data_IF_735358421211
#
_entry.id   IF_735358421211
#
_cell.length_a   1.000
_cell.length_b   1.000
_cell.length_c   1.000
_cell.angle_alpha   90.00
_cell.angle_beta   90.00
_cell.angle_gamma   90.00
#
_symmetry.space_group_name_H-M   'P 1'
#
loop_
_entity.id
_entity.type
_entity.pdbx_description
1 polymer ?
#
# COMPACT_ATOMS: atom_id res chain seq x y z
N UNK A 1 14.76 26.46 10.36
CA UNK A 1 14.30 26.11 10.36
C UNK A 1 13.70 25.12 10.24
N UNK A 2 13.04 25.32 10.30
CA UNK A 2 12.91 24.02 9.95
C UNK A 2 11.48 24.03 8.76
N UNK A 3 11.93 24.83 8.79
CA UNK A 3 10.85 24.35 7.82
C UNK A 3 11.00 23.27 6.53
N UNK A 4 11.89 23.32 6.47
CA UNK A 4 11.80 22.23 5.43
C UNK A 4 11.65 21.14 5.56
N UNK A 5 11.62 20.86 6.75
CA UNK A 5 11.01 18.83 7.47
C UNK A 5 9.80 19.08 7.20
N UNK A 6 9.09 20.44 7.18
CA UNK A 6 7.74 20.63 7.00
C UNK A 6 7.29 19.77 5.28
N UNK A 7 8.08 20.48 4.56
CA UNK A 7 7.81 20.36 3.39
C UNK A 7 8.21 18.69 2.66
N UNK A 8 8.88 18.54 3.31
CA UNK A 8 9.56 16.86 3.06
C UNK A 8 7.87 15.78 3.15
N UNK A 9 7.83 15.12 1.68
CA UNK A 9 6.78 14.59 1.26
C UNK A 9 7.71 13.13 1.41
N UNK A 10 6.67 12.35 2.21
CA UNK A 10 7.42 10.78 2.57
C UNK A 10 7.27 10.12 0.82
N UNK A 11 8.92 9.23 0.48
CA UNK A 11 9.36 8.30 -0.18
C UNK A 11 9.61 7.18 0.60
N UNK A 12 9.76 6.16 -0.08
CA UNK A 12 10.13 5.17 0.08
C UNK A 12 9.50 4.19 1.42
N UNK A 13 10.86 4.21 2.48
CA UNK A 13 10.21 3.02 3.26
C UNK A 13 9.47 4.38 4.25
N UNK A 14 9.31 5.68 4.36
CA UNK A 14 8.95 6.30 5.26
C UNK A 14 7.27 6.47 4.69
N UNK A 15 7.22 6.45 3.21
CA UNK A 15 5.78 6.60 2.37
C UNK A 15 5.44 4.96 2.85
N UNK A 16 6.01 3.96 2.69
CA UNK A 16 5.14 2.02 2.99
C UNK A 16 4.87 2.79 4.41
N UNK A 17 5.45 3.27 5.55
CA UNK A 17 5.10 3.34 6.92
C UNK A 17 3.80 4.43 6.79
N UNK A 18 3.92 5.39 6.31
CA UNK A 18 2.21 5.83 6.72
C UNK A 18 1.42 5.54 6.00
N UNK A 19 1.46 5.31 4.84
CA UNK A 19 0.38 3.92 4.41
C UNK A 19 -0.06 3.25 5.49
N UNK A 20 0.89 1.47 6.31
CA UNK A 20 0.29 1.09 6.95
C UNK A 20 -0.30 1.96 7.88
N UNK A 21 0.09 2.83 8.75
CA UNK A 21 -0.67 3.87 9.51
C UNK A 21 -2.34 3.89 9.41
N UNK A 22 -2.54 4.67 7.77
CA UNK A 22 -3.55 4.93 7.73
C UNK A 22 -4.35 3.88 7.47
N UNK A 23 -3.76 2.50 6.94
CA UNK A 23 -4.52 1.70 6.64
C UNK A 23 -4.84 0.61 7.60
N UNK A 24 -4.08 1.07 9.13
CA UNK A 24 -4.82 0.75 10.51
C UNK A 24 -5.96 1.31 10.76
N UNK A 25 -5.77 2.55 10.77
CA UNK A 25 -6.92 3.53 11.56
C UNK A 25 -8.17 2.82 10.45
N UNK A 26 -8.20 2.65 9.44
CA UNK A 26 -8.95 1.71 8.69
C UNK A 26 -9.53 0.72 8.90
N UNK A 27 -8.96 -0.02 9.66
CA UNK A 27 -9.01 -1.83 10.22
C UNK A 27 -8.26 -2.39 9.32
N UNK A 28 -7.54 -2.03 8.45
CA UNK A 28 -7.19 -2.81 7.59
C UNK A 28 -6.41 -4.08 8.38
N UNK A 29 -6.68 -5.48 7.50
CA UNK A 29 -6.21 -6.53 7.96
C UNK A 29 -5.01 -7.29 7.26
N UNK A 30 -4.16 -8.41 7.91
CA UNK A 30 -3.48 -9.19 7.79
C UNK A 30 -2.04 -8.30 6.59
N UNK A 31 -2.02 -7.16 7.12
CA UNK A 31 -0.59 -6.04 6.67
C UNK A 31 0.41 -6.63 6.33
N UNK A 32 1.09 -6.86 4.93
CA UNK A 32 2.15 -7.50 4.70
C UNK A 32 2.95 -6.37 4.17
N UNK A 33 4.10 -5.82 4.59
CA UNK A 33 5.01 -5.17 3.88
C UNK A 33 6.40 -5.59 3.32
N UNK A 34 6.62 -5.65 2.22
CA UNK A 34 7.74 -6.59 1.82
C UNK A 34 8.85 -5.29 0.75
N UNK A 35 9.84 -5.88 1.21
CA UNK A 35 11.15 -5.34 0.78
C UNK A 35 11.54 -5.84 -0.57
N UNK A 36 11.11 -5.22 -2.16
CA UNK A 36 11.58 -5.87 -2.87
C UNK A 36 12.70 -5.19 -4.02
N UNK A 37 13.79 -4.43 -3.24
CA UNK A 37 14.56 -3.57 -3.38
C UNK A 37 15.78 -4.25 -4.34
N UNK A 38 15.96 -5.35 -3.88
CA UNK A 38 17.05 -6.32 -4.29
C UNK A 38 16.58 -7.29 -5.61
N UNK A 39 14.74 -7.25 -5.46
CA UNK A 39 14.56 -8.46 -6.43
C UNK A 39 13.42 -7.79 -7.63
N UNK A 40 13.47 -6.64 -7.33
CA UNK A 40 12.62 -5.68 -8.70
C UNK A 40 12.88 -4.49 -8.80
N UNK A 41 13.19 -4.47 -10.35
CA UNK A 41 13.29 -3.24 -11.37
C UNK A 41 12.09 -2.02 -10.67
N UNK A 42 11.03 -2.40 -10.67
CA UNK A 42 10.12 -1.47 -11.02
C UNK A 42 9.04 -0.97 -9.61
N UNK A 43 9.64 -1.22 -8.30
CA UNK A 43 9.40 -0.70 -6.86
C UNK A 43 10.43 -1.02 -6.10
N UNK A 44 10.34 -0.07 -5.09
CA UNK A 44 11.00 -1.14 -3.61
C UNK A 44 10.31 -1.55 -2.72
N UNK A 45 9.13 -1.02 -2.81
CA UNK A 45 8.20 -1.92 -1.35
C UNK A 45 6.77 -2.15 -2.00
N UNK A 46 6.37 -3.62 -1.73
CA UNK A 46 4.97 -3.94 -1.88
C UNK A 46 4.46 -3.82 -0.25
N UNK A 47 3.06 -3.05 -0.54
CA UNK A 47 2.17 -3.34 0.91
C UNK A 47 1.10 -4.24 0.26
N UNK A 48 0.69 -5.03 1.38
CA UNK A 48 -0.51 -5.89 1.21
C UNK A 48 -1.27 -5.74 2.25
N UNK A 49 -2.68 -5.68 2.31
CA UNK A 49 -3.48 -5.76 3.17
C UNK A 49 -4.98 -6.16 2.78
N UNK A 50 -5.64 -6.56 3.60
CA UNK A 50 -7.19 -7.27 3.57
C UNK A 50 -8.27 -6.27 3.67
N UNK A 51 -9.07 -6.59 2.98
CA UNK A 51 -10.64 -5.88 3.68
C UNK A 51 -11.52 -6.62 3.71
N UNK A 52 -12.34 -6.53 4.77
CA UNK A 52 -13.97 -7.88 4.57
C UNK A 52 -14.55 -7.66 4.23
N UNK A 53 -14.62 -6.37 2.93
CA UNK A 53 -16.01 -6.06 2.20
C UNK A 53 -15.74 -4.97 1.64
N UNK A 54 -16.04 -5.16 0.25
CA UNK A 54 -16.04 -4.41 -0.81
C UNK A 54 -16.32 -2.94 -0.29
N UNK A 55 -17.63 -2.15 0.13
CA UNK A 55 -17.08 -1.16 0.96
C UNK A 55 -15.74 -0.77 1.91
N UNK A 56 -15.60 -1.85 2.90
CA UNK A 56 -14.39 -1.70 3.24
C UNK A 56 -13.15 -1.26 2.42
N UNK A 57 -12.66 -2.27 1.65
CA UNK A 57 -11.73 -1.82 0.55
C UNK A 57 -11.99 -0.42 0.16
N UNK A 58 -13.10 0.04 -0.29
CA UNK A 58 -13.20 1.25 -1.21
C UNK A 58 -12.75 2.20 0.31
N UNK A 59 -13.24 1.97 1.30
CA UNK A 59 -13.15 3.22 1.85
C UNK A 59 -11.38 3.47 2.20
N UNK A 60 -10.68 2.15 2.37
CA UNK A 60 -9.29 2.06 2.56
C UNK A 60 -8.73 2.97 1.38
N UNK A 61 -9.31 2.64 -0.01
CA UNK A 61 -8.66 3.17 -1.09
C UNK A 61 -9.07 4.85 -1.06
N UNK A 62 -10.00 5.24 -0.39
CA UNK A 62 -10.60 6.60 -0.59
C UNK A 62 -9.08 7.32 0.37
N UNK A 63 -9.46 6.25 1.83
CA UNK A 63 -8.57 7.30 2.80
C UNK A 63 -7.09 7.12 2.86
N UNK A 64 -6.29 6.30 2.22
CA UNK A 64 -5.15 6.43 1.23
C UNK A 64 -4.75 7.36 0.90
N UNK A 65 -5.21 7.47 -1.00
CA UNK A 65 -5.45 8.62 -1.74
C UNK A 65 -5.82 10.27 -0.72
N UNK A 66 -7.03 9.97 -0.31
CA UNK A 66 -7.14 11.24 0.23
C UNK A 66 -5.80 11.52 1.48
N UNK A 67 -5.84 11.00 2.02
CA UNK A 67 -5.02 11.50 3.64
C UNK A 67 -3.10 11.75 2.74
N UNK A 68 -2.93 10.77 1.97
CA UNK A 68 -1.68 10.90 0.84
C UNK A 68 -1.62 12.16 0.16
N UNK A 69 -2.35 12.35 -0.26
CA UNK A 69 -2.84 13.75 -1.38
C UNK A 69 -2.17 15.15 -0.46
N UNK A 70 -3.05 14.95 0.93
CA UNK A 70 -2.61 15.91 1.85
C UNK A 70 -1.47 16.35 1.94
N UNK A 71 -0.44 15.01 1.83
CA UNK A 71 0.85 15.24 2.48
C UNK A 71 1.87 15.66 1.24
N UNK A 72 1.25 16.00 -0.01
CA UNK A 72 1.91 15.98 -1.21
C UNK A 72 2.29 14.97 -2.15
N UNK A 73 1.57 13.57 -1.66
CA UNK A 73 1.86 12.29 -2.25
C UNK A 73 0.69 11.94 -3.25
N UNK A 74 0.99 11.41 -4.29
CA UNK A 74 -0.22 11.49 -5.13
C UNK A 74 0.03 10.02 -6.94
N UNK A 75 -1.20 9.53 -6.36
CA UNK A 75 -0.81 7.81 -7.16
C UNK A 75 -0.20 8.20 -8.34
N UNK A 76 1.07 7.56 -9.07
CA UNK A 76 1.12 7.77 -10.70
C UNK A 76 -0.15 6.25 -11.21
N UNK A 77 -0.48 5.03 -10.76
CA UNK A 77 -1.30 4.66 -11.56
C UNK A 77 -2.37 4.16 -10.01
N UNK A 78 -3.40 4.19 -10.48
CA UNK A 78 -4.53 3.33 -9.91
C UNK A 78 -5.21 2.08 -10.90
N UNK A 79 -5.69 1.03 -10.38
CA UNK A 79 -6.31 -0.06 -11.16
C UNK A 79 -7.15 -0.79 -9.75
N UNK A 80 -8.33 -1.34 -10.57
CA UNK A 80 -9.28 -2.47 -10.16
C UNK A 80 -10.01 -1.64 -9.43
N UNK A 81 -11.33 -2.49 -8.61
CA UNK A 81 -12.81 -2.05 -8.39
C UNK A 81 -13.05 -2.82 -7.41
N UNK A 82 -13.82 -1.85 -6.08
CA UNK A 82 -14.30 -2.78 -5.11
C UNK A 82 -15.07 -4.29 -5.32
N UNK A 83 -15.94 -4.68 -6.27
CA UNK A 83 -16.29 -5.53 -6.31
C UNK A 83 -15.52 -6.73 -7.31
N UNK A 84 -14.22 -6.22 -7.54
CA UNK A 84 -13.50 -7.22 -8.33
C UNK A 84 -12.71 -7.99 -6.76
N UNK A 85 -12.58 -7.46 -5.59
CA UNK A 85 -11.79 -8.13 -4.63
C UNK A 85 -10.59 -7.46 -4.59
N UNK A 86 -9.69 -6.65 -5.59
CA UNK A 86 -8.10 -6.22 -5.94
C UNK A 86 -8.27 -4.64 -6.54
N UNK A 87 -7.55 -3.91 -5.44
CA UNK A 87 -7.31 -2.69 -5.70
C UNK A 87 -5.99 -2.56 -5.64
N UNK A 88 -5.41 -1.38 -6.38
CA UNK A 88 -3.84 -1.24 -6.65
C UNK A 88 -3.81 0.24 -6.54
N UNK A 89 -2.82 0.95 -5.70
CA UNK A 89 -3.01 2.39 -6.12
C UNK A 89 -0.88 2.21 -5.47
N UNK A 90 -0.41 3.15 -7.15
CA UNK A 90 0.89 2.52 -7.30
C UNK A 90 1.25 3.91 -6.91
N UNK A 91 2.27 4.34 -6.13
CA UNK A 91 3.32 5.40 -6.31
C UNK A 91 4.28 5.55 -6.49
N UNK A 92 5.05 4.72 -7.13
CA UNK A 92 6.31 3.96 -7.78
C UNK A 92 7.42 3.69 -7.08
N UNK A 93 7.18 4.31 -5.75
CA UNK A 93 8.60 3.54 -4.71
C UNK A 93 7.86 2.31 -3.56
N UNK A 94 6.23 2.69 -3.77
CA UNK A 94 5.49 1.56 -3.30
C UNK A 94 4.01 1.20 -3.32
N UNK A 95 3.90 0.29 -3.95
CA UNK A 95 2.81 -0.52 -4.85
C UNK A 95 1.52 -1.16 -3.51
N UNK A 96 0.82 -0.44 -3.80
CA UNK A 96 -0.35 -1.41 -2.40
C UNK A 96 -1.58 -1.79 -2.80
N UNK A 97 -1.47 -3.24 -2.44
CA UNK A 97 -2.67 -3.78 -2.98
C UNK A 97 -3.63 -3.84 -1.92
N UNK A 98 -4.96 -3.60 -1.94
CA UNK A 98 -5.80 -3.93 -0.77
C UNK A 98 -6.67 -4.95 -1.45
N UNK A 99 -6.68 -5.90 -1.03
CA UNK A 99 -7.67 -7.30 -1.61
C UNK A 99 -8.57 -7.96 -0.63
N UNK A 100 -9.37 -8.68 -0.97
CA UNK A 100 -10.33 -8.99 -0.16
C UNK A 100 -9.42 -10.80 0.25
N UNK A 101 -9.83 -11.54 1.47
CA UNK A 101 -9.55 -12.13 1.65
C UNK A 101 -9.44 -13.38 0.82
N UNK A 102 -10.42 -13.51 -0.01
CA UNK A 102 -10.59 -14.71 -0.86
C UNK A 102 -9.02 -14.46 -1.98
N UNK A 103 -9.28 -13.02 -2.65
CA UNK A 103 -8.35 -12.29 -3.62
C UNK A 103 -6.85 -12.49 -3.22
N UNK A 104 -6.57 -12.83 -2.05
CA UNK A 104 -5.26 -12.91 -1.73
C UNK A 104 -4.98 -13.81 -1.49
N UNK A 105 -5.45 -14.96 -1.02
CA UNK A 105 -5.56 -16.12 -1.17
C UNK A 105 -5.47 -16.82 -2.69
N UNK A 106 -5.98 -16.37 -3.53
CA UNK A 106 -5.96 -16.95 -4.82
C UNK A 106 -5.47 -16.83 -5.34
N UNK A 107 -4.50 -15.43 -5.50
CA UNK A 107 -3.24 -14.73 -6.25
C UNK A 107 -2.19 -14.91 -6.05
N UNK A 108 -2.15 -15.04 -4.03
CA UNK A 108 -1.00 -15.21 -3.60
C UNK A 108 0.40 -14.37 -3.68
N UNK A 109 0.00 -13.34 -3.76
CA UNK A 109 0.88 -12.27 -4.28
C UNK A 109 2.38 -12.78 -3.67
N UNK A 110 2.29 -12.52 -2.60
CA UNK A 110 3.40 -12.77 -1.61
C UNK A 110 4.34 -13.67 -1.82
N UNK A 111 3.88 -14.82 -2.88
CA UNK A 111 4.69 -16.01 -3.56
C UNK A 111 5.44 -15.55 -4.58
N UNK A 112 5.09 -14.25 -5.45
CA UNK A 112 5.88 -13.71 -6.25
C UNK A 112 7.19 -13.04 -5.81
N UNK A 113 7.41 -13.16 -4.44
CA UNK A 113 9.06 -12.54 -4.28
C UNK A 113 9.22 -13.30 -2.93
N UNK A 114 9.78 -14.41 -3.24
CA UNK A 114 9.73 -15.84 -2.10
C UNK A 114 10.53 -15.51 -0.85
N UNK A 115 11.77 -14.36 -1.72
CA UNK A 115 13.30 -14.41 -0.97
C UNK A 115 13.28 -12.44 -0.35
N UNK A 116 12.63 -12.24 -1.00
CA UNK A 116 12.32 -11.04 0.07
C UNK A 116 12.01 -10.67 1.09
N UNK A 117 12.52 -9.52 1.99
CA UNK A 117 12.24 -9.50 3.85
C UNK A 117 11.14 -9.01 3.51
N UNK A 118 10.56 -9.61 4.64
CA UNK A 118 9.12 -9.00 5.07
C UNK A 118 9.17 -8.90 6.49
N UNK A 119 9.30 -6.98 6.26
CA UNK A 119 9.27 -5.84 7.29
C UNK A 119 7.83 -5.69 8.03
N UNK A 120 8.72 -5.35 9.37
CA UNK A 120 7.45 -5.09 10.10
C UNK A 120 6.65 -3.82 9.93
N UNK A 121 5.22 -4.03 10.33
CA UNK A 121 4.43 -3.14 10.39
C UNK A 121 3.75 -1.91 11.11
#
# INVERSE_FOLDING_TARGET
>A
MEASTHSEVPTGRALARRAVEILEDRKGENLLLIDVTDVSNLSDYVLLVNGSSPPHLKAMWNELQHTLKQEGVHAYRKSGMPDSGWMVLDYVDVVIHILSPEAREYYALEELWPEAPHLEC
#
